data_IF_452612225313
#
_entry.id   IF_452612225313
#
_cell.length_a   1.000
_cell.length_b   1.000
_cell.length_c   1.000
_cell.angle_alpha   90.00
_cell.angle_beta   90.00
_cell.angle_gamma   90.00
#
_symmetry.space_group_name_H-M   'P 1'
#
loop_
_entity.id
_entity.type
_entity.pdbx_description
1 polymer ?
#
# COMPACT_ATOMS: atom_id res chain seq x y z
N UNK A 1 38.43 -63.21 -25.30
CA UNK A 1 37.24 -62.35 -26.21
C UNK A 1 36.81 -60.83 -25.16
N UNK A 2 36.76 -59.84 -25.89
CA UNK A 2 36.29 -58.64 -25.46
C UNK A 2 34.98 -58.45 -25.83
N UNK A 3 34.26 -58.33 -24.75
CA UNK A 3 32.78 -58.46 -24.50
C UNK A 3 32.22 -57.49 -25.45
N UNK A 4 31.32 -57.83 -26.23
CA UNK A 4 30.61 -57.24 -27.71
C UNK A 4 29.80 -55.61 -26.95
N UNK A 5 29.47 -55.12 -25.75
CA UNK A 5 29.16 -54.31 -25.47
C UNK A 5 29.56 -52.65 -25.59
N UNK A 6 30.92 -52.93 -26.40
CA UNK A 6 31.93 -51.43 -26.36
C UNK A 6 31.62 -50.92 -27.96
N UNK A 7 30.68 -50.80 -28.39
CA UNK A 7 30.27 -50.54 -29.64
C UNK A 7 29.34 -49.51 -30.45
N UNK A 8 29.08 -48.72 -29.15
CA UNK A 8 27.50 -47.82 -29.33
C UNK A 8 28.70 -46.36 -28.98
N UNK A 9 28.75 -45.70 -29.95
CA UNK A 9 29.53 -44.87 -30.04
C UNK A 9 28.33 -43.57 -29.40
N UNK A 10 27.74 -42.78 -28.68
CA UNK A 10 26.58 -41.72 -28.70
C UNK A 10 26.66 -40.89 -29.37
N UNK A 11 25.84 -40.49 -30.21
CA UNK A 11 26.03 -40.43 -31.47
C UNK A 11 25.75 -38.14 -30.78
N UNK A 12 26.36 -37.44 -31.17
CA UNK A 12 26.30 -36.19 -30.18
C UNK A 12 24.77 -35.59 -31.21
N UNK A 13 24.54 -35.46 -32.22
CA UNK A 13 24.05 -35.30 -33.22
C UNK A 13 22.11 -35.25 -32.34
N UNK A 14 21.94 -36.73 -31.42
CA UNK A 14 20.64 -36.45 -31.14
C UNK A 14 20.74 -36.14 -29.37
N UNK A 15 21.43 -35.14 -28.86
CA UNK A 15 21.45 -34.76 -27.65
C UNK A 15 20.12 -32.84 -27.57
N UNK A 16 19.65 -33.52 -26.78
CA UNK A 16 18.57 -32.07 -26.93
C UNK A 16 19.24 -31.52 -25.41
N UNK A 17 19.79 -30.46 -25.12
CA UNK A 17 19.69 -29.60 -24.25
C UNK A 17 19.02 -29.38 -23.65
N UNK A 18 18.94 -29.39 -22.18
CA UNK A 18 17.72 -29.59 -21.19
C UNK A 18 17.17 -28.00 -20.94
N UNK A 19 16.53 -27.86 -20.19
CA UNK A 19 15.81 -26.44 -20.44
C UNK A 19 16.74 -26.11 -18.96
N UNK A 20 16.84 -23.78 -19.21
CA UNK A 20 17.91 -23.28 -18.39
C UNK A 20 17.24 -23.13 -16.92
N UNK A 21 18.20 -23.41 -15.90
CA UNK A 21 17.49 -22.80 -14.56
C UNK A 21 17.37 -21.73 -13.84
N UNK A 22 16.00 -20.78 -13.76
CA UNK A 22 15.78 -19.32 -13.15
C UNK A 22 16.37 -19.89 -11.91
N UNK A 23 17.20 -18.86 -11.19
CA UNK A 23 17.74 -19.24 -9.89
C UNK A 23 17.20 -18.16 -9.14
N UNK A 24 17.03 -16.67 -9.38
CA UNK A 24 16.00 -15.91 -8.70
C UNK A 24 15.45 -14.83 -9.52
N UNK A 25 14.69 -13.99 -9.24
CA UNK A 25 13.66 -13.24 -10.10
C UNK A 25 13.78 -12.23 -9.13
N UNK A 26 14.08 -10.77 -8.96
CA UNK A 26 13.63 -9.84 -8.35
C UNK A 26 13.12 -8.20 -9.19
N UNK A 27 11.95 -8.26 -8.57
CA UNK A 27 10.70 -7.45 -9.01
C UNK A 27 10.84 -5.49 -8.59
N UNK A 28 11.39 -5.48 -9.79
CA UNK A 28 11.49 -3.54 -9.86
C UNK A 28 10.38 -2.56 -10.44
N UNK A 29 9.96 -1.71 -9.98
CA UNK A 29 9.28 -1.09 -10.65
C UNK A 29 9.29 -0.68 -12.21
N UNK A 30 8.57 -1.29 -13.19
CA UNK A 30 8.61 -1.17 -14.48
C UNK A 30 9.43 -2.27 -15.34
N UNK A 31 10.36 -3.26 -14.42
CA UNK A 31 11.58 -3.86 -14.76
C UNK A 31 11.40 -5.68 -13.85
N UNK A 32 11.77 -6.39 -14.27
CA UNK A 32 12.43 -7.84 -13.78
C UNK A 32 13.91 -8.16 -13.55
N UNK A 33 14.66 -8.18 -12.69
CA UNK A 33 15.85 -8.64 -12.69
C UNK A 33 15.92 -10.01 -12.75
N UNK A 34 16.72 -10.60 -14.01
CA UNK A 34 16.30 -12.54 -13.71
C UNK A 34 18.09 -12.62 -13.82
N UNK A 35 17.94 -13.62 -12.60
CA UNK A 35 19.24 -14.11 -12.85
C UNK A 35 19.25 -16.19 -13.17
N UNK A 36 19.69 -16.93 -14.28
CA UNK A 36 19.41 -18.03 -14.91
C UNK A 36 20.70 -18.25 -14.55
N UNK A 37 21.29 -19.91 -14.98
CA UNK A 37 22.14 -20.38 -14.89
C UNK A 37 21.62 -21.86 -15.85
N UNK A 38 22.99 -22.06 -17.06
CA UNK A 38 23.13 -22.78 -17.82
C UNK A 38 22.66 -24.23 -17.33
N UNK A 39 21.78 -25.45 -18.15
CA UNK A 39 21.52 -26.52 -17.56
C UNK A 39 23.41 -27.64 -17.73
N UNK A 40 24.01 -26.83 -18.03
CA UNK A 40 25.24 -27.83 -18.24
C UNK A 40 26.65 -26.52 -18.19
N UNK A 41 27.92 -27.04 -17.93
CA UNK A 41 29.08 -26.32 -17.73
C UNK A 41 29.29 -25.84 -19.51
N UNK A 42 29.37 -24.43 -19.69
CA UNK A 42 30.11 -24.58 -21.21
C UNK A 42 31.41 -24.43 -21.62
N UNK A 43 31.65 -25.33 -22.72
CA UNK A 43 33.24 -24.96 -22.84
C UNK A 43 34.28 -24.21 -23.09
N UNK A 44 35.50 -23.95 -22.96
CA UNK A 44 36.34 -23.10 -23.58
C UNK A 44 35.99 -22.57 -25.26
N UNK A 45 35.39 -21.84 -26.00
CA UNK A 45 35.22 -21.20 -27.27
C UNK A 45 33.67 -21.37 -27.44
N UNK A 46 32.55 -22.06 -26.31
CA UNK A 46 31.14 -21.86 -26.82
C UNK A 46 30.54 -20.35 -26.26
N UNK A 47 30.12 -20.29 -27.18
CA UNK A 47 28.73 -19.03 -27.00
C UNK A 47 27.15 -19.39 -26.35
N UNK A 48 27.22 -18.99 -25.08
CA UNK A 48 25.45 -19.07 -24.65
C UNK A 48 25.17 -17.86 -25.04
N UNK A 49 23.69 -18.29 -25.29
CA UNK A 49 22.88 -17.00 -25.37
C UNK A 49 21.44 -17.72 -24.57
N UNK A 50 20.85 -17.03 -23.97
CA UNK A 50 19.46 -16.81 -23.40
C UNK A 50 18.23 -15.77 -24.42
N UNK A 51 17.26 -16.89 -24.79
CA UNK A 51 16.22 -16.29 -25.26
C UNK A 51 14.95 -15.95 -24.25
N UNK A 52 14.67 -15.03 -24.48
CA UNK A 52 13.27 -14.86 -22.92
C UNK A 52 12.06 -14.29 -23.88
N UNK A 53 11.05 -15.04 -23.89
CA UNK A 53 9.93 -15.05 -23.99
C UNK A 53 9.05 -14.35 -22.89
N UNK A 54 8.55 -13.30 -23.25
CA UNK A 54 7.85 -12.28 -21.75
C UNK A 54 6.01 -12.12 -22.39
N UNK A 55 5.24 -11.81 -21.82
CA UNK A 55 3.95 -11.57 -21.57
C UNK A 55 3.16 -11.13 -20.52
N UNK A 56 2.19 -10.12 -20.76
CA UNK A 56 1.16 -9.75 -19.50
C UNK A 56 0.95 -10.83 -19.29
N UNK A 57 -0.34 -11.19 -20.06
CA UNK A 57 -1.26 -12.73 -19.97
C UNK A 57 -1.67 -13.10 -20.73
N UNK A 58 -2.20 -13.20 -21.82
CA UNK A 58 -2.83 -13.59 -23.21
C UNK A 58 -2.10 -12.69 -24.26
N UNK A 59 -1.75 -11.51 -24.37
CA UNK A 59 -0.79 -10.64 -25.28
C UNK A 59 0.55 -11.21 -25.60
N UNK A 60 0.10 -11.28 -27.17
CA UNK A 60 1.70 -11.53 -27.84
C UNK A 60 3.35 -11.59 -27.16
N UNK A 61 3.61 -12.58 -27.05
CA UNK A 61 4.71 -12.88 -25.95
C UNK A 61 5.77 -11.87 -27.28
N UNK A 62 6.64 -11.36 -26.53
CA UNK A 62 7.58 -10.55 -26.94
C UNK A 62 8.67 -10.91 -26.12
N UNK A 63 9.93 -11.00 -27.36
CA UNK A 63 11.12 -12.04 -27.11
C UNK A 63 12.44 -10.77 -27.14
N UNK A 64 13.57 -11.18 -26.10
CA UNK A 64 14.59 -10.62 -25.77
C UNK A 64 15.99 -11.65 -25.93
N UNK A 65 16.91 -11.58 -26.55
CA UNK A 65 18.03 -12.40 -26.44
C UNK A 65 19.35 -11.74 -25.46
N UNK A 66 20.08 -12.41 -25.03
CA UNK A 66 20.89 -11.78 -23.88
C UNK A 66 22.03 -13.39 -23.28
N UNK A 67 23.01 -12.34 -23.17
CA UNK A 67 24.28 -13.28 -23.62
C UNK A 67 24.50 -13.75 -22.12
N UNK A 68 24.01 -12.72 -21.18
CA UNK A 68 24.48 -12.85 -19.58
C UNK A 68 24.10 -13.47 -18.78
N UNK A 69 24.17 -14.18 -18.06
CA UNK A 69 23.26 -14.68 -16.63
C UNK A 69 22.64 -14.09 -15.68
N UNK A 70 22.55 -12.61 -15.53
CA UNK A 70 22.57 -11.48 -14.99
C UNK A 70 21.70 -10.79 -16.00
N UNK A 71 20.26 -10.44 -16.09
CA UNK A 71 19.98 -9.58 -17.33
C UNK A 71 18.42 -9.06 -16.54
N UNK A 72 18.23 -8.28 -17.32
CA UNK A 72 16.77 -6.92 -17.03
C UNK A 72 16.10 -6.78 -17.80
N UNK A 73 14.74 -7.59 -17.47
CA UNK A 73 13.53 -7.49 -18.66
C UNK A 73 12.97 -6.04 -18.10
N UNK A 74 12.89 -5.15 -19.25
CA UNK A 74 12.62 -3.40 -18.63
C UNK A 74 11.48 -3.10 -19.57
N UNK A 75 11.20 -1.89 -19.41
CA UNK A 75 9.63 -0.91 -20.46
C UNK A 75 8.77 -2.07 -19.89
N UNK A 76 8.76 -2.44 -18.45
CA UNK A 76 7.28 -2.86 -18.14
C UNK A 76 6.41 -2.34 -17.54
N UNK A 77 5.15 -2.28 -17.49
CA UNK A 77 3.94 -1.71 -16.26
C UNK A 77 4.38 -1.81 -15.02
N UNK A 78 4.07 -1.19 -14.65
CA UNK A 78 3.93 -1.18 -12.55
C UNK A 78 3.00 -1.98 -12.45
N UNK A 79 2.87 -2.58 -11.14
CA UNK A 79 2.06 -3.50 -10.12
C UNK A 79 1.23 -4.57 -11.25
N UNK A 80 2.31 -4.63 -12.24
CA UNK A 80 1.26 -5.86 -12.93
C UNK A 80 2.25 -7.39 -13.27
N UNK A 81 1.39 -8.22 -13.51
CA UNK A 81 1.62 -9.38 -13.72
C UNK A 81 2.27 -9.72 -15.38
N UNK A 82 3.74 -10.10 -15.06
CA UNK A 82 4.39 -10.60 -16.56
C UNK A 82 4.78 -12.08 -16.02
N UNK A 83 4.39 -13.01 -17.13
CA UNK A 83 4.61 -14.49 -17.42
C UNK A 83 5.91 -14.09 -18.06
N UNK A 84 7.15 -15.37 -17.81
CA UNK A 84 8.57 -15.82 -18.59
C UNK A 84 8.93 -16.68 -18.93
N UNK A 85 9.10 -17.24 -20.21
CA UNK A 85 10.37 -18.70 -20.00
C UNK A 85 11.58 -17.95 -21.04
N UNK A 86 12.57 -18.95 -19.95
CA UNK A 86 14.39 -18.87 -20.94
C UNK A 86 14.55 -20.07 -21.47
N UNK A 87 14.91 -19.46 -22.70
CA UNK A 87 15.24 -20.80 -23.32
C UNK A 87 16.81 -20.69 -23.81
N UNK A 88 17.88 -21.64 -23.91
CA UNK A 88 19.10 -21.86 -24.22
C UNK A 88 19.08 -21.71 -25.30
N UNK A 89 20.32 -21.20 -25.97
CA UNK A 89 21.09 -20.98 -27.59
C UNK A 89 22.33 -21.30 -27.20
N UNK A 90 22.98 -22.48 -27.76
CA UNK A 90 24.41 -22.81 -27.87
C UNK A 90 25.01 -23.10 -28.78
N UNK A 91 25.78 -21.82 -29.25
CA UNK A 91 26.84 -22.33 -30.53
C UNK A 91 27.77 -22.83 -29.92
N UNK A 92 28.46 -24.09 -30.69
CA UNK A 92 28.98 -24.77 -30.56
C UNK A 92 30.29 -24.11 -31.43
N UNK A 93 32.02 -24.74 -30.81
CA UNK A 93 33.14 -24.25 -31.81
C UNK A 93 32.96 -24.48 -33.68
N UNK A 94 32.32 -26.06 -34.21
CA UNK A 94 31.86 -25.86 -35.07
C UNK A 94 30.88 -25.46 -35.61
N UNK A 95 30.46 -24.12 -35.35
CA UNK A 95 29.84 -23.24 -36.15
C UNK A 95 27.92 -23.80 -35.36
N UNK A 96 27.71 -24.87 -35.31
CA UNK A 96 26.38 -25.02 -35.09
C UNK A 96 25.61 -24.77 -34.16
N UNK A 97 24.49 -23.82 -34.45
CA UNK A 97 23.52 -23.47 -33.52
C UNK A 97 22.67 -24.61 -32.60
N UNK A 98 22.56 -25.14 -31.32
CA UNK A 98 21.93 -25.52 -30.60
C UNK A 98 21.20 -24.97 -29.57
N UNK A 99 19.69 -25.38 -29.80
CA UNK A 99 18.93 -25.04 -29.27
C UNK A 99 18.00 -26.04 -28.07
N UNK A 100 18.36 -25.17 -26.79
CA UNK A 100 17.65 -26.07 -25.26
C UNK A 100 15.82 -25.98 -25.67
N UNK A 101 15.39 -26.59 -24.71
CA UNK A 101 14.29 -26.91 -24.37
C UNK A 101 14.02 -25.82 -23.51
N UNK A 102 12.25 -24.94 -23.72
CA UNK A 102 12.71 -23.80 -23.48
C UNK A 102 12.23 -24.12 -21.43
N UNK A 103 12.06 -23.04 -20.63
CA UNK A 103 11.72 -23.56 -18.63
C UNK A 103 10.29 -23.42 -18.74
N UNK A 104 9.91 -23.89 -17.84
CA UNK A 104 8.57 -23.60 -17.62
C UNK A 104 8.40 -22.37 -17.19
N UNK A 105 6.94 -21.53 -17.81
CA UNK A 105 6.48 -20.37 -17.50
C UNK A 105 6.72 -19.76 -16.36
N UNK A 106 7.37 -19.19 -15.73
CA UNK A 106 7.06 -18.58 -14.23
C UNK A 106 6.80 -16.78 -14.86
N UNK A 107 5.81 -16.35 -13.21
CA UNK A 107 5.07 -15.17 -13.20
C UNK A 107 5.32 -14.42 -12.29
N UNK A 108 5.62 -13.22 -12.31
CA UNK A 108 5.76 -12.20 -11.51
C UNK A 108 5.30 -10.81 -11.56
N UNK A 109 4.87 -10.30 -10.46
CA UNK A 109 4.54 -8.94 -10.28
C UNK A 109 5.68 -7.87 -10.53
N UNK A 110 5.41 -6.92 -10.90
CA UNK A 110 6.50 -6.01 -10.90
C UNK A 110 6.01 -5.24 -9.78
N UNK A 111 7.02 -4.16 -9.09
CA UNK A 111 6.59 -3.36 -7.93
C UNK A 111 5.89 -1.64 -8.19
N UNK A 112 5.31 -1.68 -7.48
CA UNK A 112 5.30 0.09 -7.70
C UNK A 112 6.22 1.23 -7.41
N UNK A 113 6.40 2.02 -8.33
CA UNK A 113 7.17 3.08 -7.85
C UNK A 113 6.83 3.74 -6.43
N UNK A 114 7.91 3.94 -5.89
CA UNK A 114 7.82 4.95 -4.52
C UNK A 114 7.38 6.01 -4.92
N UNK A 115 7.02 6.98 -6.24
CA UNK A 115 6.56 7.93 -6.56
C UNK A 115 4.92 7.56 -6.29
N UNK A 116 4.64 6.70 -7.24
CA UNK A 116 3.56 6.34 -7.34
C UNK A 116 2.82 6.03 -5.89
N UNK A 117 3.11 5.22 -5.47
CA UNK A 117 2.95 4.80 -4.02
C UNK A 117 2.51 6.03 -3.26
N UNK A 118 4.03 7.05 -2.96
CA UNK A 118 3.86 8.60 -2.00
C UNK A 118 2.48 9.22 -3.06
N UNK A 119 1.82 9.01 -4.47
CA UNK A 119 0.70 9.59 -5.24
C UNK A 119 -0.52 9.03 -4.24
N UNK A 120 -0.15 8.29 -3.80
CA UNK A 120 -1.65 7.74 -2.94
C UNK A 120 -1.51 8.02 -1.85
N UNK A 121 -0.74 7.76 -1.38
CA UNK A 121 -0.78 8.08 0.15
C UNK A 121 -0.85 9.32 0.68
N UNK A 122 -0.04 10.74 0.08
CA UNK A 122 0.11 11.42 0.28
C UNK A 122 -1.50 12.64 0.24
N UNK A 123 -2.21 12.00 -0.73
CA UNK A 123 -3.68 13.22 -0.94
C UNK A 123 -4.26 12.23 0.25
N UNK A 124 -4.26 11.04 0.45
CA UNK A 124 -5.42 10.30 1.68
C UNK A 124 -4.87 11.03 2.90
N UNK A 125 -3.39 11.35 3.51
CA UNK A 125 -3.42 11.99 4.52
C UNK A 125 -4.08 13.82 4.78
N UNK A 126 -3.78 14.12 2.99
CA UNK A 126 -4.28 15.74 3.07
C UNK A 126 -5.58 15.69 3.40
N UNK A 127 -6.35 14.93 2.82
CA UNK A 127 -7.91 14.45 2.80
C UNK A 127 -8.16 14.53 4.06
N UNK A 128 -7.43 13.62 4.82
CA UNK A 128 -8.25 13.33 6.48
C UNK A 128 -7.76 14.84 7.37
N UNK A 129 -6.65 15.24 6.84
CA UNK A 129 -6.48 16.55 7.62
C UNK A 129 -7.00 17.58 7.51
N UNK A 130 -7.58 17.89 5.96
CA UNK A 130 -9.21 18.77 5.55
C UNK A 130 -10.05 18.41 6.43
N UNK A 131 -10.20 17.34 6.02
CA UNK A 131 -11.77 16.86 7.03
C UNK A 131 -11.87 16.98 8.70
N UNK A 132 -10.55 17.07 9.08
CA UNK A 132 -10.56 17.24 10.40
C UNK A 132 -10.71 18.11 11.05
N UNK A 133 -10.26 19.35 10.16
CA UNK A 133 -10.09 20.91 10.61
C UNK A 133 -11.76 20.89 10.20
N UNK A 134 -12.14 20.51 9.35
CA UNK A 134 -13.65 21.12 8.88
C UNK A 134 -14.44 20.63 10.06
N UNK A 135 -14.33 19.21 10.25
CA UNK A 135 -15.28 18.88 11.84
C UNK A 135 -15.04 19.51 12.73
N UNK A 136 -13.87 19.73 13.09
CA UNK A 136 -13.33 21.14 14.17
C UNK A 136 -13.99 22.56 14.08
N UNK A 137 -14.18 22.82 12.90
CA UNK A 137 -14.51 24.09 12.60
C UNK A 137 -16.36 24.10 12.93
N UNK A 138 -16.18 23.06 11.94
CA UNK A 138 -17.96 22.77 12.24
C UNK A 138 -18.71 22.66 13.96
N UNK A 139 -17.65 21.75 14.59
CA UNK A 139 -18.06 21.82 16.27
C UNK A 139 -17.90 22.89 16.89
N UNK A 140 -16.91 23.92 16.60
CA UNK A 140 -16.65 25.36 17.15
C UNK A 140 -18.32 26.01 16.76
N UNK A 141 -18.36 26.13 15.46
CA UNK A 141 -19.47 27.31 14.97
C UNK A 141 -20.67 26.05 15.76
N UNK A 142 -20.85 24.83 15.58
CA UNK A 142 -22.40 24.54 16.53
C UNK A 142 -22.33 24.97 18.49
N UNK A 143 -21.10 24.87 18.51
CA UNK A 143 -20.50 25.07 20.07
C UNK A 143 -20.78 27.18 20.30
N UNK A 144 -20.54 27.92 19.68
CA UNK A 144 -20.46 29.27 19.70
C UNK A 144 -22.14 29.52 19.86
N UNK A 145 -22.82 28.98 18.61
CA UNK A 145 -24.09 29.45 17.96
C UNK A 145 -24.79 28.33 18.71
N UNK A 146 -24.47 27.49 19.55
CA UNK A 146 -25.70 26.76 20.81
C UNK A 146 -26.55 27.33 21.60
N UNK A 147 -26.49 28.36 21.91
CA UNK A 147 -27.54 29.25 22.13
C UNK A 147 -28.75 29.85 21.08
N UNK A 148 -28.30 30.06 20.16
CA UNK A 148 -29.06 30.61 19.09
C UNK A 148 -29.60 29.56 18.36
N UNK A 149 -29.31 28.09 18.49
CA UNK A 149 -29.46 27.42 17.51
C UNK A 149 -30.68 26.50 18.62
N UNK A 150 -30.24 26.33 19.96
CA UNK A 150 -31.37 26.33 20.92
C UNK A 150 -32.42 27.05 21.13
N UNK A 151 -33.03 28.23 20.49
CA UNK A 151 -33.61 29.25 20.77
C UNK A 151 -34.41 29.06 19.36
N UNK A 152 -33.96 28.88 17.86
CA UNK A 152 -34.66 28.67 16.73
C UNK A 152 -34.86 27.49 17.08
N UNK A 153 -34.58 26.12 17.22
CA UNK A 153 -35.38 24.46 17.65
C UNK A 153 -36.58 24.74 18.52
N UNK A 154 -36.46 25.46 19.66
CA UNK A 154 -37.88 26.10 20.27
C UNK A 154 -38.81 25.94 19.51
N UNK A 155 -39.54 25.28 19.55
CA UNK A 155 -41.57 25.01 18.80
C UNK A 155 -41.94 26.30 19.57
N UNK A 156 -42.89 27.09 18.89
CA UNK A 156 -42.95 28.11 19.54
C UNK A 156 -44.30 27.64 20.68
N UNK A 157 -44.22 28.51 21.78
CA UNK A 157 -44.92 28.06 23.40
C UNK A 157 -46.26 28.79 23.51
N UNK A 158 -47.02 27.80 22.23
CA UNK A 158 -48.40 28.42 22.68
C UNK A 158 -48.75 27.67 23.67
N UNK A 159 -48.85 28.19 24.83
CA UNK A 159 -49.74 27.78 26.37
C UNK A 159 -50.83 27.44 25.80
N UNK A 160 -51.48 26.02 25.96
CA UNK A 160 -53.17 26.22 25.65
C UNK A 160 -53.63 26.87 26.89
N UNK A 161 -55.15 27.60 25.85
CA UNK A 161 -55.68 28.80 26.64
C UNK A 161 -56.20 27.99 28.10
N UNK A 162 -56.57 26.84 28.07
CA UNK A 162 -57.29 26.04 29.56
C UNK A 162 -56.70 26.37 30.96
N UNK A 163 -54.68 26.90 30.81
CA UNK A 163 -53.85 27.34 31.94
C UNK A 163 -54.64 28.50 32.18
N UNK A 164 -55.23 29.63 31.92
CA UNK A 164 -55.07 31.55 31.99
C UNK A 164 -56.16 31.41 32.61
N UNK A 165 -56.41 30.88 34.32
CA UNK A 165 -57.41 30.89 35.60
C UNK A 165 -56.72 31.78 36.49
N UNK A 166 -56.25 32.99 36.22
CA UNK A 166 -56.15 33.48 37.96
C UNK A 166 -57.66 33.58 38.85
N UNK A 167 -57.33 32.83 39.26
CA UNK A 167 -58.83 33.24 40.51
C UNK A 167 -58.91 34.75 41.33
N UNK A 168 -59.88 35.70 41.08
CA UNK A 168 -60.28 36.80 41.54
C UNK A 168 -60.35 37.12 43.14
N UNK A 169 -59.74 36.44 43.77
CA UNK A 169 -59.32 36.31 45.12
C UNK A 169 -58.21 36.18 45.35
N UNK A 170 -56.78 36.18 45.35
CA UNK A 170 -55.17 36.27 46.09
C UNK A 170 -55.34 37.65 46.73
N UNK A 171 -55.49 37.29 48.19
CA UNK A 171 -54.87 38.37 49.36
C UNK A 171 -53.09 38.23 49.17
N UNK A 172 -52.84 39.53 49.27
CA UNK A 172 -51.49 40.13 49.18
C UNK A 172 -50.87 39.61 50.04
N UNK A 173 -50.51 38.76 50.32
CA UNK A 173 -48.93 38.28 50.85
C UNK A 173 -48.26 38.91 50.79
N UNK A 174 -48.06 39.86 52.38
CA UNK A 174 -47.18 40.93 52.26
C UNK A 174 -45.48 40.46 51.89
N UNK A 175 -44.25 41.30 51.62
CA UNK A 175 -43.49 41.29 50.99
C UNK A 175 -42.57 39.69 52.46
N UNK A 176 -41.78 39.43 51.86
CA UNK A 176 -40.98 38.48 52.78
C UNK A 176 -39.60 39.22 53.38
N UNK A 177 -40.06 40.27 54.33
CA UNK A 177 -39.20 40.87 55.08
C UNK A 177 -37.66 41.01 54.41
N UNK A 178 -37.20 42.32 54.66
CA UNK A 178 -36.09 43.10 54.71
C UNK A 178 -35.94 42.95 56.33
N UNK A 179 -34.78 41.96 56.77
CA UNK A 179 -34.33 42.50 58.59
C UNK A 179 -32.63 42.35 57.89
N UNK A 180 -32.01 43.86 58.64
CA UNK A 180 -30.69 44.23 58.51
C UNK A 180 -29.45 43.37 59.01
N UNK A 181 -28.46 44.03 58.56
CA UNK A 181 -27.66 43.57 59.19
C UNK A 181 -26.73 43.07 60.28
N UNK A 182 -25.74 41.75 60.17
CA UNK A 182 -24.84 41.60 60.92
C UNK A 182 -23.60 42.12 60.14
N UNK A 183 -22.71 42.88 61.36
CA UNK A 183 -21.10 43.41 60.72
C UNK A 183 -20.18 42.70 61.72
N UNK A 184 -19.14 42.55 60.89
CA UNK A 184 -17.70 42.42 60.85
C UNK A 184 -17.45 41.19 61.83
N UNK A 185 -16.08 40.45 61.39
CA UNK A 185 -15.39 39.94 62.23
C UNK A 185 -13.92 39.96 60.61
N UNK A 186 -13.14 40.53 60.52
CA UNK A 186 -11.99 40.00 59.76
C UNK A 186 -11.21 38.81 61.43
N UNK A 187 -9.91 37.81 60.70
CA UNK A 187 -9.03 37.46 60.87
C UNK A 187 -8.56 36.96 59.56
N UNK A 188 -7.98 37.50 58.80
CA UNK A 188 -6.30 37.81 59.06
C UNK A 188 -5.58 36.22 59.12
N UNK A 189 -4.58 36.16 58.36
CA UNK A 189 -3.45 35.32 58.23
C UNK A 189 -3.36 33.47 58.54
N UNK A 190 -3.01 32.47 58.07
CA UNK A 190 -1.33 32.68 57.08
C UNK A 190 -1.53 31.47 56.02
N UNK A 191 -0.65 31.96 54.60
CA UNK A 191 -0.09 30.81 54.33
C UNK A 191 1.02 30.11 54.70
N UNK A 192 1.04 28.76 54.32
CA UNK A 192 2.19 27.52 54.76
C UNK A 192 2.91 27.11 52.97
N UNK A 193 3.78 27.69 52.65
CA UNK A 193 4.39 27.11 51.73
C UNK A 193 5.61 26.31 52.52
N UNK A 194 5.81 24.94 51.14
CA UNK A 194 6.99 24.70 50.85
C UNK A 194 7.38 23.23 51.57
N UNK A 195 7.31 22.04 50.31
CA UNK A 195 7.76 21.01 50.54
C UNK A 195 8.37 20.57 49.22
N UNK A 196 9.70 21.37 48.97
CA UNK A 196 10.63 20.80 48.01
C UNK A 196 11.35 19.22 48.04
N UNK A 197 10.97 18.29 47.30
CA UNK A 197 12.06 17.69 46.58
C UNK A 197 11.62 17.19 45.06
#
# INVERSE_FOLDING_TARGET
>A
GIPDWAGGTPNPTQSTLGPPRVNNVSASPGSLLLSVSPPFAPEVGDILQYLVSYWENSTGATKLSESKTLFQIGNLKESTLYCFRVQVQLRIYSGQLLEGLPSAPKCHRTALSEATRAGYIVPLFVLALVVANLAAAALLFLWKHHQKIKYWAQPPLEIPSHFKEVPPNWPQLLPLSNSHPAQHSHSALAPLHVGKL
#
